data_IF_035521188126
#
_entry.id   IF_035521188126
#
_cell.length_a   1.000
_cell.length_b   1.000
_cell.length_c   1.000
_cell.angle_alpha   90.00
_cell.angle_beta   90.00
_cell.angle_gamma   90.00
#
_symmetry.space_group_name_H-M   'P 1'
#
loop_
_entity.id
_entity.type
_entity.pdbx_description
1 polymer ?
#
# COMPACT_ATOMS: atom_id res chain seq x y z
N UNK A 1 14.58 -1.40 7.40
CA UNK A 1 13.62 -2.27 6.74
C UNK A 1 14.60 -3.39 6.10
N UNK A 2 14.40 -4.64 6.62
CA UNK A 2 15.50 -5.54 5.91
C UNK A 2 15.07 -6.07 4.64
N UNK A 3 15.42 -5.86 3.84
CA UNK A 3 15.54 -7.05 2.15
C UNK A 3 15.72 -8.63 2.23
N UNK A 4 15.16 -9.49 2.52
CA UNK A 4 16.06 -10.80 2.10
C UNK A 4 16.93 -11.53 1.37
N UNK A 5 17.91 -12.02 1.67
CA UNK A 5 18.43 -12.48 0.52
C UNK A 5 17.74 -13.05 -0.45
N UNK A 6 18.26 -13.16 -1.91
CA UNK A 6 17.84 -14.05 -3.09
C UNK A 6 18.29 -14.78 -3.52
N UNK A 7 17.44 -16.00 -3.59
CA UNK A 7 18.13 -16.73 -4.96
C UNK A 7 17.62 -16.52 -6.11
N UNK A 8 18.75 -17.29 -7.26
CA UNK A 8 18.62 -16.15 -9.00
C UNK A 8 16.92 -16.84 -9.38
N UNK A 9 16.28 -17.21 -8.49
CA UNK A 9 14.45 -17.66 -9.40
C UNK A 9 13.20 -17.13 -8.48
N UNK A 10 13.83 -16.28 -7.27
CA UNK A 10 13.51 -15.25 -6.22
C UNK A 10 13.19 -13.74 -6.90
N UNK A 11 12.09 -13.12 -6.05
CA UNK A 11 11.83 -12.01 -6.32
C UNK A 11 11.67 -11.79 -4.83
N UNK A 12 11.75 -10.16 -4.49
CA UNK A 12 11.15 -9.85 -3.25
C UNK A 12 9.32 -9.22 -3.65
N UNK A 13 8.43 -9.51 -2.68
CA UNK A 13 7.03 -8.80 -2.38
C UNK A 13 6.56 -7.94 -1.29
N UNK A 14 6.25 -7.32 -0.87
CA UNK A 14 5.55 -7.19 0.55
C UNK A 14 3.88 -6.99 -0.02
N UNK A 15 2.85 -7.16 1.02
CA UNK A 15 1.59 -6.99 0.79
C UNK A 15 1.07 -5.40 1.92
N UNK A 16 0.32 -4.46 1.40
CA UNK A 16 0.12 -3.48 2.64
C UNK A 16 -1.19 -2.82 2.08
N UNK A 17 -1.78 -1.76 2.88
CA UNK A 17 -2.33 -1.07 2.75
C UNK A 17 -2.03 0.38 2.34
N UNK A 18 -2.32 1.25 1.03
CA UNK A 18 -2.02 2.41 1.12
C UNK A 18 -2.66 3.27 1.83
N UNK A 19 -2.04 4.41 2.27
CA UNK A 19 -2.68 5.48 2.42
C UNK A 19 -3.20 6.09 1.25
N UNK A 20 -4.41 6.91 1.93
CA UNK A 20 -4.97 7.99 0.85
C UNK A 20 -3.85 8.78 0.50
N UNK A 21 -3.61 9.79 -0.58
CA UNK A 21 -2.19 10.48 -1.10
C UNK A 21 -2.42 11.90 -0.36
N UNK A 22 -2.94 12.46 0.07
CA UNK A 22 -3.20 13.57 1.50
C UNK A 22 -2.60 13.23 2.51
N UNK A 23 -3.00 12.02 3.14
CA UNK A 23 -2.20 10.94 4.29
C UNK A 23 -0.51 10.66 4.04
N UNK A 24 -0.57 10.31 3.03
CA UNK A 24 0.40 9.76 2.66
C UNK A 24 1.59 10.97 2.29
N UNK A 25 1.31 12.25 2.20
CA UNK A 25 2.41 13.06 2.22
C UNK A 25 2.48 13.91 3.59
N UNK A 26 1.75 13.50 3.72
CA UNK A 26 1.45 14.62 5.79
C UNK A 26 2.82 13.08 6.23
N UNK A 27 2.73 11.94 6.12
CA UNK A 27 3.51 11.09 6.88
C UNK A 27 4.74 11.23 6.33
N UNK A 28 5.00 11.34 4.84
CA UNK A 28 5.82 11.56 4.42
C UNK A 28 6.99 12.83 4.82
N UNK A 29 5.85 13.92 5.11
CA UNK A 29 6.63 15.46 5.52
C UNK A 29 7.43 14.69 7.07
N UNK A 30 6.72 14.23 7.80
CA UNK A 30 7.31 13.65 9.03
C UNK A 30 8.67 12.67 9.04
N UNK A 31 8.60 11.60 8.23
CA UNK A 31 9.74 11.05 7.55
C UNK A 31 10.99 11.77 7.26
N UNK A 32 10.57 13.01 6.14
CA UNK A 32 11.51 13.93 6.14
C UNK A 32 12.06 14.02 7.24
N UNK A 33 11.47 15.03 7.97
CA UNK A 33 12.01 16.05 9.55
C UNK A 33 12.55 15.50 10.28
N UNK A 34 12.14 13.68 9.91
CA UNK A 34 13.29 12.67 10.93
C UNK A 34 14.24 12.35 10.71
N UNK A 35 14.51 12.79 9.24
CA UNK A 35 15.93 12.34 8.74
C UNK A 35 15.54 10.87 8.11
N UNK A 36 14.43 10.44 7.75
CA UNK A 36 14.37 8.77 7.41
C UNK A 36 14.91 8.94 5.87
N UNK A 37 15.90 8.36 5.33
CA UNK A 37 16.33 7.77 4.50
C UNK A 37 15.37 7.78 3.11
N UNK A 38 14.54 6.77 3.54
CA UNK A 38 13.31 6.39 2.74
C UNK A 38 12.58 7.15 2.61
N UNK A 39 12.09 8.44 2.69
CA UNK A 39 10.47 8.58 2.74
C UNK A 39 10.41 8.77 1.83
N UNK A 40 10.84 9.03 0.89
CA UNK A 40 11.04 8.80 -0.86
C UNK A 40 10.83 7.52 -1.60
N UNK A 41 11.78 6.88 -0.69
CA UNK A 41 11.39 6.06 -1.96
C UNK A 41 9.98 4.92 -1.21
N UNK A 42 9.99 4.55 0.23
CA UNK A 42 8.80 3.78 0.54
C UNK A 42 7.88 4.78 0.83
N UNK A 43 6.52 4.40 -0.25
CA UNK A 43 5.49 4.98 0.43
C UNK A 43 5.10 4.55 1.79
N UNK A 44 4.01 5.45 2.28
CA UNK A 44 3.75 5.08 3.66
C UNK A 44 2.57 4.18 3.50
N UNK A 45 2.23 3.18 4.61
CA UNK A 45 1.65 2.24 4.41
C UNK A 45 1.10 1.38 5.70
N UNK A 46 0.13 0.50 5.56
CA UNK A 46 0.15 -0.40 7.03
C UNK A 46 0.50 -1.64 6.24
N UNK A 47 1.31 -2.08 6.63
CA UNK A 47 2.30 -3.75 6.27
C UNK A 47 1.11 -4.56 6.75
N UNK A 48 1.06 -5.69 5.83
CA UNK A 48 0.23 -7.06 6.25
C UNK A 48 1.20 -8.39 5.94
N UNK A 49 2.13 -7.92 4.70
CA UNK A 49 3.17 -9.09 4.58
C UNK A 49 4.69 -8.27 4.38
N UNK A 50 5.28 -8.51 5.88
CA UNK A 50 6.57 -7.42 5.27
C UNK A 50 7.09 -7.79 4.38
N UNK A 51 8.94 -7.43 3.59
CA UNK A 51 9.81 -7.66 2.72
C UNK A 51 9.55 -9.22 2.77
N UNK A 52 9.43 -10.46 1.56
CA UNK A 52 9.60 -11.73 1.32
C UNK A 52 9.82 -12.18 0.12
N UNK A 53 10.76 -13.02 0.47
CA UNK A 53 10.98 -13.92 -0.55
C UNK A 53 10.08 -14.58 -1.08
N UNK A 54 10.25 -14.69 -2.36
CA UNK A 54 8.91 -16.17 -3.31
C UNK A 54 9.43 -16.45 -4.32
N UNK A 55 9.41 -17.28 -4.83
CA UNK A 55 9.67 -17.77 -6.43
C UNK A 55 9.37 -17.63 -7.36
N UNK A 56 9.84 -16.82 -8.43
CA UNK A 56 8.82 -16.38 -9.18
C UNK A 56 7.67 -17.17 -10.14
N UNK A 57 8.12 -17.68 -10.17
CA UNK A 57 7.25 -19.20 -10.56
C UNK A 57 5.49 -19.76 -9.91
N UNK A 58 5.54 -18.96 -8.60
CA UNK A 58 5.21 -18.97 -7.37
C UNK A 58 3.90 -17.71 -7.48
N UNK A 59 4.19 -16.74 -8.49
CA UNK A 59 3.23 -15.93 -8.07
C UNK A 59 2.05 -15.35 -9.05
N UNK A 60 1.69 -16.37 -10.20
CA UNK A 60 0.38 -16.49 -10.13
C UNK A 60 -0.41 -17.05 -8.92
N UNK A 61 0.37 -18.26 -8.30
CA UNK A 61 -0.88 -18.47 -7.20
C UNK A 61 -0.48 -17.56 -5.95
N UNK A 62 0.57 -16.83 -5.62
CA UNK A 62 0.12 -15.73 -5.15
C UNK A 62 -0.77 -14.40 -5.68
N UNK A 63 -1.03 -13.92 -6.40
CA UNK A 63 -1.98 -13.28 -7.48
C UNK A 63 -3.28 -13.80 -6.80
N UNK A 64 -3.42 -14.91 -7.17
CA UNK A 64 -4.65 -15.93 -6.50
C UNK A 64 -5.45 -15.49 -5.54
N UNK A 65 -4.49 -15.76 -4.72
CA UNK A 65 -4.28 -15.80 -3.34
C UNK A 65 -5.08 -14.57 -3.08
N UNK A 66 -4.80 -13.67 -3.08
CA UNK A 66 -4.70 -11.89 -2.76
C UNK A 66 -5.66 -11.62 -3.79
N UNK A 67 -6.73 -12.10 -5.04
CA UNK A 67 -7.65 -11.93 -5.29
C UNK A 67 -8.96 -12.47 -4.36
N UNK A 68 -8.43 -13.31 -4.24
CA UNK A 68 -9.55 -13.90 -3.10
C UNK A 68 -9.77 -13.44 -1.71
N UNK A 69 -8.80 -13.49 -1.40
CA UNK A 69 -8.58 -12.58 0.02
C UNK A 69 -9.07 -11.36 -0.14
N UNK A 70 -9.45 -10.34 -1.13
CA UNK A 70 -9.84 -9.45 -1.23
C UNK A 70 -11.19 -9.44 -1.76
N UNK A 71 -11.51 -9.87 -2.22
CA UNK A 71 -12.72 -10.74 -2.93
C UNK A 71 -13.91 -11.11 -1.70
N UNK A 72 -13.43 -11.72 -0.46
CA UNK A 72 -14.24 -12.21 0.61
C UNK A 72 -13.95 -11.14 1.60
N UNK A 73 -13.17 -9.67 1.52
CA UNK A 73 -13.03 -8.44 2.11
C UNK A 73 -13.92 -7.05 2.10
N UNK A 74 -14.80 -7.20 3.37
CA UNK A 74 -15.67 -6.04 3.10
C UNK A 74 -14.94 -4.71 3.19
N UNK A 75 -14.65 -3.34 2.24
CA UNK A 75 -14.20 -2.21 3.05
C UNK A 75 -14.70 -1.88 4.63
N UNK A 76 -13.79 -1.56 5.26
CA UNK A 76 -13.63 -1.19 6.89
C UNK A 76 -13.35 0.48 6.65
N UNK A 77 -13.50 0.65 7.83
CA UNK A 77 -12.64 2.21 8.20
C UNK A 77 -11.79 1.91 9.40
N UNK A 78 -10.56 3.16 9.31
CA UNK A 78 -9.71 2.85 9.97
C UNK A 78 -9.48 4.52 10.54
N UNK A 79 -8.35 4.60 12.02
CA UNK A 79 -8.64 5.52 12.30
C UNK A 79 -7.28 5.67 13.29
N UNK A 80 -6.55 6.62 13.03
CA UNK A 80 -4.88 6.61 13.65
C UNK A 80 -5.01 7.99 13.96
N UNK A 81 -4.90 8.42 15.62
CA UNK A 81 -4.34 9.35 16.06
C UNK A 81 -3.38 9.04 17.58
N UNK A 82 -3.40 7.95 17.50
CA UNK A 82 -2.15 7.83 18.70
C UNK A 82 -0.66 7.42 18.12
N UNK A 83 0.18 8.22 18.94
CA UNK A 83 1.82 7.86 18.66
C UNK A 83 1.99 7.01 19.42
N UNK A 84 3.14 6.08 18.30
CA UNK A 84 3.66 4.27 19.67
C UNK A 84 5.27 4.53 19.35
N UNK A 85 5.60 3.58 20.12
CA UNK A 85 7.19 3.09 19.56
C UNK A 85 7.13 1.89 20.33
N UNK A 86 8.32 1.17 19.11
CA UNK A 86 8.88 -0.36 19.57
C UNK A 86 9.85 -0.15 20.27
N UNK A 87 10.07 1.13 20.83
CA UNK A 87 11.91 1.29 21.46
C UNK A 87 11.76 0.25 22.80
N UNK A 88 12.74 -0.16 23.47
CA UNK A 88 13.65 -0.39 23.10
C UNK A 88 14.01 -1.57 22.11
N UNK A 89 12.95 -2.44 21.90
CA UNK A 89 12.86 -3.59 21.22
C UNK A 89 13.68 -3.43 19.88
N UNK A 90 12.90 -2.37 18.86
CA UNK A 90 12.86 -1.22 17.52
C UNK A 90 13.28 -0.02 17.45
N UNK A 91 13.84 0.24 17.42
CA UNK A 91 14.21 1.87 17.40
C UNK A 91 13.18 2.71 16.01
N UNK A 92 12.01 2.34 15.87
CA UNK A 92 10.90 2.43 15.47
C UNK A 92 9.76 3.76 16.10
N UNK A 93 9.02 4.59 15.72
CA UNK A 93 8.08 5.34 15.92
C UNK A 93 7.15 5.64 14.50
N UNK A 94 5.40 5.07 15.12
CA UNK A 94 4.65 5.02 14.28
C UNK A 94 3.12 5.29 14.56
N UNK A 95 2.16 5.88 13.60
CA UNK A 95 1.07 5.85 14.32
C UNK A 95 0.29 4.78 14.58
N UNK A 96 -0.23 4.74 15.55
CA UNK A 96 -1.38 3.33 15.89
C UNK A 96 -2.96 3.48 15.49
N UNK A 97 -3.34 2.26 15.27
CA UNK A 97 -5.17 2.45 14.87
C UNK A 97 -5.65 2.64 16.44
N UNK A 98 -6.73 3.40 16.50
CA UNK A 98 -7.61 3.19 17.59
C UNK A 98 -8.83 2.73 16.48
N UNK A 99 -9.15 2.66 15.76
CA UNK A 99 -9.98 1.55 15.35
C UNK A 99 -9.81 1.12 13.79
N UNK A 100 -10.22 -0.11 13.59
CA UNK A 100 -10.05 -1.05 11.98
C UNK A 100 -8.82 -1.56 12.36
N UNK A 101 -8.14 -1.78 13.84
CA UNK A 101 -6.83 -2.87 13.87
C UNK A 101 -7.15 -4.31 13.99
N UNK A 102 -8.91 -4.74 14.02
CA UNK A 102 -8.95 -5.80 14.26
C UNK A 102 -9.41 -6.47 12.72
N UNK A 103 -9.60 -5.38 11.94
CA UNK A 103 -10.03 -5.96 10.62
C UNK A 103 -8.77 -6.15 10.32
N UNK A 104 -7.63 -5.12 10.10
CA UNK A 104 -6.01 -5.55 9.77
C UNK A 104 -5.90 -6.63 10.40
N UNK A 105 -6.11 -7.00 11.46
CA UNK A 105 -5.54 -8.93 11.91
C UNK A 105 -6.04 -9.58 10.79
N UNK A 106 -7.33 -9.55 10.53
CA UNK A 106 -8.49 -10.52 10.04
C UNK A 106 -8.16 -10.57 8.92
N UNK A 107 -7.60 -9.32 8.14
CA UNK A 107 -6.91 -9.73 6.94
C UNK A 107 -5.59 -10.31 6.55
N UNK A 108 -4.86 -9.26 7.66
CA UNK A 108 -3.40 -10.37 7.60
C UNK A 108 -3.22 -11.74 7.68
N UNK A 109 -4.26 -12.19 8.58
CA UNK A 109 -4.56 -13.44 9.12
C UNK A 109 -4.75 -14.78 7.87
N UNK A 110 -5.67 -13.56 6.86
CA UNK A 110 -6.00 -14.29 5.65
C UNK A 110 -5.03 -14.02 4.62
N UNK A 111 -4.45 -13.27 4.22
CA UNK A 111 -3.22 -12.93 3.59
C UNK A 111 -1.88 -14.23 3.92
N UNK A 112 -2.00 -14.13 4.97
CA UNK A 112 -0.75 -15.53 5.39
C UNK A 112 -1.57 -16.85 6.13
N UNK A 113 -2.54 -16.95 5.36
CA UNK A 113 -2.90 -18.15 5.79
C UNK A 113 -1.65 -19.60 5.72
N UNK A 114 -2.52 -20.32 6.23
CA UNK A 114 -1.08 -21.49 6.79
C UNK A 114 -1.21 -22.15 5.27
N UNK A 115 -2.24 -22.36 4.66
CA UNK A 115 -2.29 -23.80 3.55
C UNK A 115 -2.12 -22.60 2.22
N UNK A 116 -2.11 -21.09 2.21
CA UNK A 116 -1.80 -20.28 1.25
C UNK A 116 -0.31 -20.12 1.21
N UNK A 117 -0.14 -19.27 -0.33
CA UNK A 117 1.64 -19.28 -0.75
C UNK A 117 2.84 -18.35 -0.11
N UNK A 118 1.90 -17.40 0.78
CA UNK A 118 2.38 -16.71 1.80
C UNK A 118 2.45 -16.75 3.54
N UNK A 119 1.81 -18.07 3.18
CA UNK A 119 2.61 -18.68 4.86
C UNK A 119 4.09 -18.57 5.53
N UNK A 120 3.60 -18.20 6.59
CA UNK A 120 4.90 -17.32 7.48
C UNK A 120 4.91 -17.25 8.67
N UNK A 121 5.98 -17.50 9.16
CA UNK A 121 5.72 -17.48 10.60
C UNK A 121 6.29 -16.26 11.19
N UNK A 122 5.74 -15.72 12.42
CA UNK A 122 5.60 -13.85 12.88
C UNK A 122 6.71 -14.63 13.81
N UNK A 123 7.83 -13.37 13.89
CA UNK A 123 8.52 -13.39 14.43
C UNK A 123 8.14 -12.34 15.94
N UNK A 124 7.13 -11.66 15.60
CA UNK A 124 6.35 -10.56 17.01
C UNK A 124 4.87 -10.81 16.32
N UNK A 125 4.50 -10.32 17.62
CA UNK A 125 3.05 -10.13 17.35
C UNK A 125 2.64 -9.57 16.08
N UNK A 126 1.46 -9.40 15.55
CA UNK A 126 1.08 -8.77 14.06
C UNK A 126 0.72 -7.56 15.13
N UNK A 127 0.91 -6.24 14.55
CA UNK A 127 1.11 -4.82 15.05
C UNK A 127 0.84 -4.02 13.98
N UNK A 128 -0.63 -3.73 13.43
CA UNK A 128 -1.00 -2.75 12.22
C UNK A 128 -0.71 -1.08 12.53
N UNK A 129 -0.11 -0.90 12.22
CA UNK A 129 0.65 0.61 12.52
C UNK A 129 0.94 1.41 11.21
N UNK A 130 1.28 2.78 11.07
CA UNK A 130 1.86 3.32 10.10
C UNK A 130 2.99 4.17 10.51
N UNK A 131 4.54 3.87 10.10
CA UNK A 131 5.75 3.81 10.26
C UNK A 131 5.90 5.28 10.21
N UNK A 132 6.40 6.07 10.65
CA UNK A 132 6.73 7.54 11.16
C UNK A 132 8.03 7.94 10.99
N UNK A 133 9.13 6.46 11.80
CA UNK A 133 10.59 6.97 11.65
C UNK A 133 10.73 5.75 11.56
N UNK A 134 11.97 5.08 11.31
CA UNK A 134 12.55 3.74 11.22
C UNK A 134 14.39 3.63 11.03
N UNK A 135 15.02 3.78 12.35
CA UNK A 135 16.47 2.78 12.09
C UNK A 135 17.16 4.45 11.92
N UNK A 136 16.72 5.82 12.43
CA UNK A 136 16.96 7.04 12.37
C UNK A 136 17.93 7.53 14.01
N UNK A 137 18.76 8.27 14.01
CA UNK A 137 18.95 8.56 15.14
C UNK A 137 18.17 8.86 16.23
N UNK A 138 18.57 8.68 17.58
CA UNK A 138 17.59 9.12 18.60
C UNK A 138 16.80 10.45 18.65
N UNK A 139 17.01 11.64 17.90
CA UNK A 139 16.78 13.08 18.01
C UNK A 139 15.47 12.65 17.09
N UNK A 140 16.07 12.23 15.73
CA UNK A 140 15.05 11.51 14.71
C UNK A 140 13.68 11.35 14.97
N UNK A 141 13.94 9.82 15.96
CA UNK A 141 12.40 9.53 16.43
C UNK A 141 11.61 10.44 17.21
N UNK A 142 11.98 11.16 18.31
CA UNK A 142 11.78 12.13 18.86
C UNK A 142 11.25 13.14 18.26
N UNK A 143 11.35 13.71 16.87
CA UNK A 143 11.47 14.86 15.85
C UNK A 143 9.72 13.83 15.48
N UNK A 144 10.08 12.73 14.81
CA UNK A 144 8.91 12.29 14.27
C UNK A 144 7.54 11.99 14.88
N UNK A 145 8.19 10.99 16.41
CA UNK A 145 6.90 11.77 17.64
C UNK A 145 6.43 12.71 17.90
N UNK A 146 6.69 13.87 18.25
CA UNK A 146 6.39 14.89 18.23
C UNK A 146 5.84 15.40 17.06
N UNK A 147 5.86 15.48 16.12
CA UNK A 147 5.52 16.01 14.61
C UNK A 147 3.62 14.64 14.83
N UNK A 148 4.20 13.55 15.05
CA UNK A 148 3.07 12.64 14.98
C UNK A 148 1.66 13.30 15.26
N UNK A 149 1.93 13.64 17.06
CA UNK A 149 1.24 13.98 17.77
C UNK A 149 0.25 15.22 16.82
N UNK A 150 0.86 15.58 16.29
CA UNK A 150 -0.18 16.63 14.81
C UNK A 150 -1.31 15.68 14.34
N UNK A 151 -1.23 14.45 13.61
CA UNK A 151 -1.75 13.87 12.30
C UNK A 151 -2.68 12.66 13.32
N UNK A 152 -3.59 12.92 12.46
CA UNK A 152 -5.14 12.47 12.53
C UNK A 152 -5.76 11.92 11.63
N UNK A 153 -6.24 10.45 10.88
CA UNK A 153 -6.44 10.21 10.00
C UNK A 153 -7.63 9.32 10.01
N UNK A 154 -8.44 9.23 8.66
CA UNK A 154 -9.40 8.81 9.00
C UNK A 154 -9.81 8.12 7.78
N UNK A 155 -9.94 7.44 7.27
CA UNK A 155 -10.20 6.14 5.96
C UNK A 155 -10.71 5.30 6.23
N UNK A 156 -11.40 4.82 4.94
CA UNK A 156 -12.27 3.50 4.30
C UNK A 156 -11.03 2.68 3.73
N UNK A 157 -10.79 1.51 3.62
CA UNK A 157 -9.76 0.61 3.26
C UNK A 157 -10.88 -0.04 2.64
N UNK A 158 -10.76 -0.03 1.37
CA UNK A 158 -11.20 -0.44 0.01
C UNK A 158 -10.58 -1.54 -1.10
N UNK A 159 -8.97 -1.24 -0.38
CA UNK A 159 -8.20 -2.17 -1.22
C UNK A 159 -7.04 -2.90 -0.89
N UNK A 160 -5.96 -3.79 -0.82
CA UNK A 160 -4.88 -3.56 -0.69
C UNK A 160 -4.30 -4.04 -2.01
N UNK A 161 -2.48 -3.66 -1.64
CA UNK A 161 -1.78 -3.65 -2.70
C UNK A 161 -0.70 -4.54 -2.85
N UNK A 162 -0.18 -5.56 -3.59
CA UNK A 162 0.59 -5.69 -3.68
C UNK A 162 2.40 -5.16 -3.99
N UNK A 163 2.91 -5.22 -3.69
CA UNK A 163 4.37 -4.49 -4.00
C UNK A 163 5.56 -5.27 -4.13
N UNK A 164 6.23 -5.01 -5.20
CA UNK A 164 7.46 -5.67 -5.73
C UNK A 164 8.59 -5.00 -5.43
N UNK A 165 10.13 -5.29 -4.50
CA UNK A 165 11.32 -4.69 -4.91
C UNK A 165 11.98 -5.26 -6.57
N UNK A 166 12.20 -3.58 -6.67
CA UNK A 166 12.90 -3.83 -8.22
C UNK A 166 14.40 -4.21 -7.79
N UNK A 167 14.74 -4.56 -6.55
CA UNK A 167 16.56 -4.72 -6.64
C UNK A 167 17.30 -3.59 -6.50
N UNK A 168 18.93 -3.44 -6.43
CA UNK A 168 19.44 -2.42 -6.44
C UNK A 168 19.91 -1.88 -7.78
N UNK A 169 19.71 -0.81 -7.83
CA UNK A 169 20.46 -0.19 -9.37
C UNK A 169 21.71 -1.04 -9.75
N UNK A 170 22.05 -1.51 -11.41
CA UNK A 170 23.04 -2.19 -11.48
C UNK A 170 23.00 -3.71 -11.16
N UNK A 171 21.74 -4.06 -10.47
CA UNK A 171 21.45 -5.93 -10.70
C UNK A 171 20.43 -5.90 -11.63
N UNK A 172 21.14 -7.11 -12.80
CA UNK A 172 19.64 -7.44 -14.04
C UNK A 172 18.57 -7.22 -12.75
N UNK A 173 17.47 -6.46 -13.19
CA UNK A 173 15.54 -7.06 -13.00
C UNK A 173 15.83 -8.88 -13.75
N UNK A 174 15.32 -9.28 -12.77
CA UNK A 174 14.80 -10.83 -12.75
C UNK A 174 13.57 -10.71 -13.75
N UNK A 175 13.18 -10.78 -15.04
CA UNK A 175 12.35 -11.29 -16.07
C UNK A 175 10.75 -11.81 -14.89
N UNK A 176 10.02 -11.20 -14.22
CA UNK A 176 8.86 -11.54 -14.26
C UNK A 176 7.55 -11.52 -15.12
N UNK A 177 7.05 -11.97 -15.21
CA UNK A 177 5.82 -11.72 -16.76
C UNK A 177 5.16 -10.62 -16.49
N UNK A 178 5.33 -9.69 -16.10
CA UNK A 178 4.36 -8.48 -15.83
C UNK A 178 4.96 -7.94 -16.89
N UNK A 179 3.86 -7.43 -17.80
CA UNK A 179 4.09 -7.05 -18.84
C UNK A 179 4.24 -5.23 -18.90
N UNK A 180 5.32 -4.53 -19.89
CA UNK A 180 6.14 -3.71 -19.52
C UNK A 180 5.16 -2.42 -20.21
N UNK A 181 4.27 -2.51 -19.66
CA UNK A 181 3.48 -0.85 -19.67
C UNK A 181 3.33 0.20 -18.78
N UNK A 182 4.14 -0.38 -17.81
CA UNK A 182 3.55 1.14 -16.49
C UNK A 182 5.36 1.21 -15.62
N UNK A 183 5.98 1.70 -16.45
CA UNK A 183 6.65 2.91 -15.90
C UNK A 183 6.93 3.84 -15.61
N UNK A 184 6.69 4.23 -14.70
CA UNK A 184 6.41 5.46 -14.14
C UNK A 184 8.36 6.13 -13.79
N UNK A 185 8.91 6.44 -15.03
CA UNK A 185 10.35 7.59 -14.88
C UNK A 185 10.70 7.87 -13.58
N UNK A 186 10.85 8.10 -12.53
CA UNK A 186 10.82 9.11 -11.53
C UNK A 186 12.04 8.53 -11.03
N UNK A 187 12.83 9.12 -10.53
CA UNK A 187 14.37 9.35 -10.30
C UNK A 187 14.97 8.14 -9.15
N UNK A 188 15.42 7.45 -10.09
CA UNK A 188 16.45 6.11 -9.48
C UNK A 188 17.78 6.32 -8.26
N UNK A 189 17.55 5.98 -7.24
CA UNK A 189 18.55 6.10 -6.69
C UNK A 189 18.65 4.79 -5.36
N UNK A 190 18.31 3.81 -4.88
CA UNK A 190 18.01 2.99 -4.05
C UNK A 190 16.81 1.92 -4.42
N UNK A 191 16.94 0.82 -4.50
CA UNK A 191 16.11 -0.53 -5.30
C UNK A 191 14.43 0.00 -4.56
N UNK A 192 13.45 0.71 -5.90
CA UNK A 192 12.35 1.10 -5.18
C UNK A 192 10.92 -0.01 -4.93
N UNK A 193 10.44 0.16 -4.24
CA UNK A 193 8.94 -0.46 -4.42
C UNK A 193 8.10 -0.08 -5.23
N UNK A 194 7.78 -1.20 -6.32
CA UNK A 194 6.39 -0.41 -7.36
C UNK A 194 5.71 -1.52 -7.02
N UNK A 195 4.51 -0.46 -7.34
CA UNK A 195 2.73 -1.53 -7.31
C UNK A 195 3.09 -2.37 -8.53
N UNK A 196 2.82 -3.86 -8.04
CA UNK A 196 3.09 -5.07 -8.77
C UNK A 196 1.40 -5.16 -9.25
N UNK A 197 0.69 -5.34 -7.94
CA UNK A 197 -1.11 -5.53 -8.12
C UNK A 197 -2.17 -4.69 -7.36
N UNK A 198 -3.00 -4.26 -7.83
CA UNK A 198 -3.81 -3.63 -6.84
C UNK A 198 -5.41 -4.70 -6.52
N UNK A 199 -5.90 -5.27 -5.18
CA UNK A 199 -7.03 -5.92 -5.31
C UNK A 199 -8.31 -5.15 -4.64
N UNK A 200 -9.33 -4.41 -4.83
CA UNK A 200 -10.49 -4.29 -4.67
C UNK A 200 -10.53 -4.81 -4.03
N UNK A 201 -11.36 -4.88 -2.19
CA UNK A 201 -12.69 -5.36 -1.96
C UNK A 201 -14.15 -5.44 -2.61
N UNK A 202 -14.82 -6.55 -2.22
CA UNK A 202 -15.80 -7.10 -2.97
C UNK A 202 -15.93 -7.85 -3.93
N UNK A 203 -14.48 -7.97 -4.17
CA UNK A 203 -14.47 -8.84 -5.68
C UNK A 203 -13.82 -8.43 -7.03
N UNK A 204 -13.89 -6.85 -7.13
CA UNK A 204 -13.53 -6.72 -8.16
C UNK A 204 -11.91 -6.13 -8.59
N UNK A 205 -11.49 -6.92 -9.56
CA UNK A 205 -9.98 -6.48 -10.02
C UNK A 205 -9.69 -5.02 -10.34
N UNK A 206 -9.50 -4.20 -9.96
CA UNK A 206 -8.70 -3.11 -10.69
C UNK A 206 -7.54 -3.40 -11.21
N UNK A 207 -6.97 -3.46 -12.63
CA UNK A 207 -5.87 -3.40 -12.76
C UNK A 207 -4.60 -2.33 -12.41
N UNK A 208 -3.65 -2.11 -12.33
CA UNK A 208 -3.12 -1.30 -12.20
C UNK A 208 -2.87 -0.10 -13.23
N UNK A 209 -3.73 0.76 -12.98
CA UNK A 209 -3.38 2.13 -13.82
C UNK A 209 -2.67 2.97 -12.88
N UNK A 210 -1.99 3.53 -13.46
CA UNK A 210 -1.10 4.91 -12.57
C UNK A 210 -2.33 5.91 -12.47
N UNK A 211 -2.57 6.27 -11.75
CA UNK A 211 -3.89 7.91 -11.93
C UNK A 211 -3.10 8.63 -12.58
N UNK A 212 -3.18 9.07 -13.48
CA UNK A 212 -2.72 9.91 -14.40
C UNK A 212 -3.65 11.33 -14.01
N UNK A 213 -3.44 12.27 -13.37
CA UNK A 213 -3.98 13.24 -13.03
C UNK A 213 -3.84 13.82 -14.15
N UNK A 214 -5.40 14.00 -14.54
CA UNK A 214 -6.16 14.83 -16.22
C UNK A 214 -5.45 16.19 -15.86
N UNK A 215 -4.71 16.86 -15.82
CA UNK A 215 -4.27 18.59 -16.76
C UNK A 215 -4.77 18.14 -18.28
N UNK A 216 -5.64 18.70 -17.93
CA UNK A 216 -6.99 19.56 -18.79
C UNK A 216 -8.22 19.05 -19.46
N UNK A 217 -8.92 20.31 -18.38
CA UNK A 217 -10.54 20.52 -18.48
C UNK A 217 -10.98 20.92 -20.08
N UNK A 218 -11.72 20.21 -20.22
CA UNK A 218 -12.56 19.92 -21.36
C UNK A 218 -13.79 19.25 -21.02
N UNK A 219 -14.69 19.40 -20.45
CA UNK A 219 -15.91 18.84 -20.67
C UNK A 219 -16.92 19.36 -21.65
N UNK A 220 -17.02 18.49 -22.83
CA UNK A 220 -18.17 18.79 -23.72
C UNK A 220 -19.20 18.18 -23.41
N UNK A 221 -20.29 18.88 -22.56
CA UNK A 221 -21.53 17.96 -22.51
C UNK A 221 -22.41 17.89 -23.33
N UNK A 222 -22.64 16.76 -23.80
CA UNK A 222 -23.45 16.14 -25.12
C UNK A 222 -25.47 17.22 -24.97
N UNK A 223 -25.44 17.90 -25.27
CA UNK A 223 -27.00 18.47 -25.64
C UNK A 223 -28.06 17.13 -25.19
N UNK A 224 -28.93 17.49 -24.02
CA UNK A 224 -29.93 16.43 -24.06
C UNK A 224 -30.95 16.44 -24.97
N UNK A 225 -31.56 15.96 -26.11
CA UNK A 225 -32.62 16.14 -26.47
C UNK A 225 -34.08 15.90 -25.83
N UNK A 226 -34.96 17.01 -26.13
CA UNK A 226 -36.39 17.62 -25.41
C UNK A 226 -37.05 16.31 -26.03
N UNK A 227 -38.63 15.59 -24.94
CA UNK A 227 -39.21 14.85 -25.21
C UNK A 227 -39.65 15.87 -26.47
N UNK A 228 -40.62 15.06 -27.06
CA UNK A 228 -41.66 15.36 -28.32
C UNK A 228 -43.06 15.34 -27.37
N UNK A 229 -43.90 16.65 -27.09
CA UNK A 229 -44.85 16.47 -27.04
C UNK A 229 -46.21 16.23 -27.82
N UNK A 230 -46.71 15.44 -27.25
CA UNK A 230 -47.52 14.44 -28.14
C UNK A 230 -49.80 15.52 -28.36
N UNK A 231 -49.95 15.85 -28.99
CA UNK A 231 -51.22 16.28 -28.70
C UNK A 231 -52.03 15.65 -28.57
N UNK A 232 -53.23 16.34 -27.39
CA UNK A 232 -54.38 15.84 -26.75
C UNK A 232 -55.48 16.03 -27.40
N UNK A 233 -56.25 15.36 -28.34
CA UNK A 233 -57.91 15.87 -28.91
C UNK A 233 -58.90 15.42 -28.03
N UNK A 234 -59.39 16.36 -27.70
CA UNK A 234 -60.48 16.61 -27.15
C UNK A 234 -61.71 16.11 -28.20
N UNK A 235 -62.63 15.37 -27.35
CA UNK A 235 -63.92 15.02 -27.50
C UNK A 235 -64.90 14.93 -26.34
#
# INVERSE_FOLDING_TARGET
MQIPALDAHQCVIGVAIALPPHYAAQVRAVREAAGDPLAEVVPPHITLLPPTAVDVDSLDDVMRHLRHVAAATQPFDVHLDEVGTFRPVSPVVYLDLRSGAEECDRLQERVRDRRGPLARSLSFPFHPHVTLAHEVADGGLDTAARKGMELTMDFTVTKLHLYRHLGRPGQPSQPGRFTHRDRNDGPDAAGGWEVAAVFAFGGSLVPAVPEVADADGVTEVPAASAPETTPVVSV
#
